data_IF_763563147717
#
_entry.id   IF_763563147717
#
_cell.length_a   1.000
_cell.length_b   1.000
_cell.length_c   1.000
_cell.angle_alpha   90.00
_cell.angle_beta   90.00
_cell.angle_gamma   90.00
#
_symmetry.space_group_name_H-M   'P 1'
#
loop_
_entity.id
_entity.type
_entity.pdbx_description
1 polymer ?
#
# COMPACT_ATOMS: atom_id res chain seq x y z
N UNK A 1 10.57 19.52 -7.89
CA UNK A 1 9.78 18.36 -8.33
C UNK A 1 9.78 17.13 -7.24
N UNK A 2 7.73 17.30 -7.26
CA UNK A 2 6.97 16.50 -6.02
C UNK A 2 7.14 15.13 -6.57
N UNK A 3 7.47 14.51 -5.14
CA UNK A 3 7.76 12.81 -5.29
C UNK A 3 6.67 12.27 -4.74
N UNK A 4 5.74 11.17 -5.14
CA UNK A 4 4.95 11.02 -4.73
C UNK A 4 5.22 9.13 -3.77
N UNK A 5 4.63 8.94 -2.81
CA UNK A 5 4.82 7.69 -2.27
C UNK A 5 3.80 6.96 -2.20
N UNK A 6 3.83 5.55 -1.74
CA UNK A 6 2.82 4.58 -1.28
C UNK A 6 3.65 4.19 0.43
N UNK A 7 2.49 4.45 1.32
CA UNK A 7 3.37 3.84 2.50
C UNK A 7 2.73 1.97 2.58
N UNK A 8 3.79 1.27 2.68
CA UNK A 8 3.23 -0.40 2.69
C UNK A 8 3.94 -0.87 3.72
N UNK A 9 2.47 -1.68 4.08
CA UNK A 9 2.77 -2.64 5.20
C UNK A 9 1.91 -2.25 6.58
N UNK A 10 1.30 -1.26 6.69
CA UNK A 10 0.61 -0.62 7.51
C UNK A 10 0.04 -0.96 8.59
N UNK A 11 -0.08 -1.04 9.60
CA UNK A 11 -0.46 -1.98 10.50
C UNK A 11 -1.77 -1.16 11.49
N UNK A 12 -1.48 -0.21 11.88
CA UNK A 12 -2.93 0.79 12.16
C UNK A 12 -2.36 2.18 12.08
N UNK A 13 -3.16 2.57 11.93
CA UNK A 13 -3.51 4.45 12.04
C UNK A 13 -2.41 5.42 12.73
N UNK A 14 -2.04 4.64 13.56
CA UNK A 14 -0.98 5.48 14.39
C UNK A 14 0.46 5.60 13.33
N UNK A 15 0.70 3.95 12.65
CA UNK A 15 1.67 4.23 11.95
C UNK A 15 1.58 5.22 10.57
N UNK A 16 0.81 5.22 10.08
CA UNK A 16 -0.19 6.18 8.80
C UNK A 16 0.47 7.60 9.33
N UNK A 17 -0.20 7.83 10.69
CA UNK A 17 -0.28 9.14 10.86
C UNK A 17 1.70 9.86 11.29
N UNK A 18 1.98 8.55 11.56
CA UNK A 18 3.73 8.93 11.81
C UNK A 18 3.98 8.96 10.06
N UNK A 19 3.62 8.35 9.05
CA UNK A 19 4.67 8.80 8.46
C UNK A 19 4.08 10.30 7.47
N UNK A 20 2.74 10.35 7.64
CA UNK A 20 2.51 11.70 7.10
C UNK A 20 3.01 12.82 8.03
N UNK A 21 3.56 13.12 9.33
CA UNK A 21 4.20 13.56 9.85
C UNK A 21 5.72 13.66 9.43
N UNK A 22 6.51 12.83 9.05
CA UNK A 22 7.40 13.16 8.65
C UNK A 22 7.73 13.08 7.39
N UNK A 23 6.95 12.78 6.24
CA UNK A 23 7.58 12.63 5.02
C UNK A 23 6.71 14.28 4.51
N UNK A 24 7.50 15.41 4.67
CA UNK A 24 6.80 16.49 4.64
C UNK A 24 7.04 16.99 3.53
N UNK A 25 8.00 16.69 2.37
CA UNK A 25 8.13 16.93 0.89
C UNK A 25 8.07 16.13 0.09
N UNK A 26 6.78 15.16 0.49
CA UNK A 26 6.26 14.02 0.27
C UNK A 26 4.83 13.79 -0.14
N UNK A 27 4.10 13.83 -1.44
CA UNK A 27 2.63 13.47 -1.80
C UNK A 27 2.36 12.00 -0.87
N UNK A 28 1.90 11.66 -0.45
CA UNK A 28 1.10 10.22 0.22
C UNK A 28 0.03 10.01 -0.33
N UNK A 29 0.00 9.33 -1.77
CA UNK A 29 -0.77 9.16 -2.36
C UNK A 29 -1.96 8.04 -1.86
N UNK A 30 -1.56 7.02 -0.86
CA UNK A 30 -2.19 5.61 -0.59
C UNK A 30 -1.34 5.14 0.42
N UNK A 31 -1.66 3.83 1.10
CA UNK A 31 -1.02 2.81 2.03
C UNK A 31 -1.45 1.46 1.74
N UNK A 32 -1.32 0.85 1.90
CA UNK A 32 -1.12 -0.60 1.83
C UNK A 32 -0.99 -1.83 2.71
N UNK A 33 -2.35 -2.06 3.88
CA UNK A 33 -2.43 -2.62 5.00
C UNK A 33 -1.27 -4.08 4.95
N UNK A 34 -0.64 -4.04 6.16
CA UNK A 34 0.02 -5.46 6.15
C UNK A 34 -0.70 -6.73 6.40
N UNK A 35 -0.59 -7.30 5.14
CA UNK A 35 -0.92 -8.88 5.04
C UNK A 35 -0.27 -10.02 5.49
N UNK A 36 -0.67 -10.78 5.30
CA UNK A 36 -0.27 -12.50 5.57
C UNK A 36 -0.23 -13.05 4.90
N UNK A 37 -1.22 -12.57 3.84
CA UNK A 37 -1.44 -13.32 2.63
C UNK A 37 -0.02 -12.68 1.38
N UNK A 38 -0.11 -11.70 1.47
CA UNK A 38 1.03 -11.13 1.35
C UNK A 38 2.26 -11.86 0.79
N UNK A 39 2.38 -12.17 2.32
CA UNK A 39 4.23 -13.16 2.61
C UNK A 39 3.56 -14.09 2.33
N UNK A 40 3.03 -14.79 2.30
CA UNK A 40 2.14 -16.23 1.96
C UNK A 40 2.52 -16.55 0.91
N UNK A 41 1.84 -15.39 -0.25
CA UNK A 41 2.24 -15.75 -1.51
C UNK A 41 3.66 -15.46 -2.44
N UNK A 42 4.44 -14.46 -1.81
CA UNK A 42 5.90 -14.34 -1.86
C UNK A 42 6.40 -15.79 -1.73
N UNK A 43 6.64 -16.79 -0.43
CA UNK A 43 7.20 -17.48 -0.25
C UNK A 43 6.60 -18.91 -1.13
N UNK A 44 5.16 -18.61 -1.53
CA UNK A 44 5.24 -19.55 -2.64
C UNK A 44 4.91 -19.44 -4.01
N UNK A 45 5.95 -18.46 -4.76
CA UNK A 45 6.16 -18.04 -6.02
C UNK A 45 5.02 -17.70 -6.23
N UNK A 46 3.49 -17.21 -6.10
CA UNK A 46 2.51 -16.56 -6.32
C UNK A 46 2.19 -15.00 -6.25
N UNK A 47 1.22 -14.61 -7.30
CA UNK A 47 0.79 -13.13 -7.18
C UNK A 47 0.27 -12.94 -6.02
N UNK A 48 0.21 -11.94 -5.13
CA UNK A 48 -0.51 -11.51 -4.07
C UNK A 48 -1.92 -11.77 -4.40
N UNK A 49 -2.06 -11.05 -5.32
CA UNK A 49 -3.47 -11.48 -6.06
C UNK A 49 -4.26 -12.84 -5.62
N UNK A 50 -3.73 -13.72 -6.11
CA UNK A 50 -3.98 -15.15 -6.34
C UNK A 50 -4.32 -15.84 -4.97
N UNK A 51 -3.93 -14.70 -4.21
CA UNK A 51 -4.16 -15.18 -2.40
C UNK A 51 -5.19 -14.09 -1.65
N UNK A 52 -5.36 -13.01 -2.22
CA UNK A 52 -5.87 -12.03 -1.87
C UNK A 52 -7.46 -11.88 -1.26
N UNK A 53 -7.54 -11.61 -0.82
CA UNK A 53 -9.24 -11.24 -0.33
C UNK A 53 -9.65 -9.76 -1.18
N UNK A 54 -11.10 -9.65 -1.41
CA UNK A 54 -11.73 -9.17 -1.88
C UNK A 54 -11.10 -7.60 -1.53
N UNK A 55 -11.03 -7.29 -0.35
CA UNK A 55 -10.49 -6.13 0.30
C UNK A 55 -9.20 -5.73 -0.32
N UNK A 56 -8.18 -6.49 -0.41
CA UNK A 56 -6.72 -6.52 -0.62
C UNK A 56 -6.72 -5.30 -2.14
N UNK A 57 -7.30 -6.69 -2.68
CA UNK A 57 -7.80 -6.47 -4.10
C UNK A 57 -7.99 -4.83 -4.23
N UNK A 58 -9.19 -4.48 -3.60
CA UNK A 58 -9.41 -3.17 -4.11
C UNK A 58 -8.76 -1.98 -3.43
N UNK A 59 -7.78 -1.86 -2.45
CA UNK A 59 -6.84 -1.58 -2.31
C UNK A 59 -5.99 -1.59 -2.97
N UNK A 60 -5.46 -2.09 -3.91
CA UNK A 60 -4.28 -2.36 -5.13
C UNK A 60 -5.18 -1.53 -6.09
N UNK A 61 -6.30 -1.89 -6.40
CA UNK A 61 -6.90 -1.01 -7.83
C UNK A 61 -7.14 0.26 -7.27
N UNK A 62 -7.36 1.08 -6.20
CA UNK A 62 -7.51 2.54 -5.87
C UNK A 62 -6.17 2.94 -5.80
N UNK A 63 -4.84 2.33 -5.18
CA UNK A 63 -3.44 2.18 -5.64
C UNK A 63 -3.48 2.57 -6.99
N UNK A 64 -3.37 1.71 -7.89
CA UNK A 64 -3.48 1.92 -9.28
C UNK A 64 -3.80 2.94 -10.07
N UNK A 65 -5.08 3.29 -9.64
CA UNK A 65 -6.09 4.50 -10.21
C UNK A 65 -5.15 6.19 -9.34
N UNK A 66 -4.70 5.80 -8.61
CA UNK A 66 -3.78 7.10 -7.74
C UNK A 66 -2.75 7.27 -8.34
N UNK A 67 -2.10 6.42 -8.83
CA UNK A 67 -0.91 6.27 -9.88
C UNK A 67 -0.77 6.74 -11.54
N UNK A 68 -2.50 6.32 -12.12
CA UNK A 68 -2.05 6.80 -13.32
C UNK A 68 -2.99 8.10 -13.58
N UNK A 69 -2.74 8.73 -12.61
CA UNK A 69 -3.21 9.78 -12.49
C UNK A 69 -2.18 11.64 -12.08
N UNK A 70 -0.95 10.53 -12.23
CA UNK A 70 0.72 11.35 -11.91
C UNK A 70 1.09 11.92 -13.27
#
# INVERSE_FOLDING_TARGET
MYFSVIANKVRNEKELDLIKDYLKDMELLSSMPYSNFISIADLKGKSPTDLADDSLIETVDFIISKCSNI
#
